data_IF_583344377191
#
_entry.id   IF_583344377191
#
_cell.length_a   1.000
_cell.length_b   1.000
_cell.length_c   1.000
_cell.angle_alpha   90.00
_cell.angle_beta   90.00
_cell.angle_gamma   90.00
#
_symmetry.space_group_name_H-M   'P 1'
#
loop_
_entity.id
_entity.type
_entity.pdbx_description
1 polymer ?
#
# COMPACT_ATOMS: atom_id res chain seq x y z
N UNK A 1 4.14 7.13 4.33
CA UNK A 1 4.69 8.33 3.63
C UNK A 1 2.91 8.79 3.32
N UNK A 2 2.81 10.50 3.07
CA UNK A 2 1.70 10.69 2.85
C UNK A 2 2.05 11.87 1.67
N UNK A 3 0.97 11.81 0.46
CA UNK A 3 0.99 12.68 -0.56
C UNK A 3 -0.81 13.11 -1.38
N UNK A 4 -0.70 13.82 -1.96
CA UNK A 4 -1.72 14.21 -3.04
C UNK A 4 -1.59 13.66 -4.13
N UNK A 5 -2.79 13.63 -4.67
CA UNK A 5 -3.36 13.00 -5.79
C UNK A 5 -4.36 13.53 -7.01
N UNK A 6 -4.23 13.58 -7.71
CA UNK A 6 -5.69 13.79 -8.87
C UNK A 6 -6.76 13.16 -8.52
N UNK A 7 -8.08 14.31 -8.31
CA UNK A 7 -9.11 13.70 -7.47
C UNK A 7 -9.64 12.36 -8.46
N UNK A 8 -9.77 11.18 -7.70
CA UNK A 8 -10.75 9.75 -8.14
C UNK A 8 -11.41 9.79 -7.43
N UNK A 9 -12.18 8.40 -7.49
CA UNK A 9 -13.48 7.72 -6.96
C UNK A 9 -12.36 6.50 -5.91
N UNK A 10 -12.74 6.22 -5.07
CA UNK A 10 -12.13 5.05 -3.69
C UNK A 10 -12.21 4.07 -4.64
N UNK A 11 -13.45 3.71 -5.07
CA UNK A 11 -13.63 2.33 -6.80
C UNK A 11 -11.88 1.96 -7.57
N UNK A 12 -12.30 3.45 -8.09
CA UNK A 12 -11.02 3.42 -9.33
C UNK A 12 -9.72 3.20 -8.61
N UNK A 13 -9.23 3.84 -7.46
CA UNK A 13 -7.69 3.95 -6.91
C UNK A 13 -7.16 2.50 -6.53
N UNK A 14 -8.46 1.96 -5.63
CA UNK A 14 -8.43 0.19 -5.73
C UNK A 14 -8.03 -0.58 -6.78
N UNK A 15 -8.59 -0.22 -7.70
CA UNK A 15 -8.31 -0.73 -8.86
C UNK A 15 -7.07 -0.52 -9.52
N UNK A 16 -6.52 0.91 -9.13
CA UNK A 16 -5.10 1.33 -9.63
C UNK A 16 -4.12 0.63 -8.84
N UNK A 17 -4.35 0.57 -7.44
CA UNK A 17 -3.73 -0.16 -6.69
C UNK A 17 -3.29 -1.50 -6.96
N UNK A 18 -4.61 -2.21 -6.78
CA UNK A 18 -4.54 -3.51 -7.32
C UNK A 18 -3.59 -4.25 -8.75
N UNK A 19 -3.56 -3.17 -9.77
CA UNK A 19 -2.83 -3.32 -11.06
C UNK A 19 -1.04 -2.55 -10.95
N UNK A 20 -1.11 -1.23 -9.76
CA UNK A 20 0.44 -1.32 -9.63
C UNK A 20 0.95 -2.07 -8.99
N UNK A 21 0.51 -2.74 -7.65
CA UNK A 21 1.19 -3.73 -6.79
C UNK A 21 0.74 -5.29 -7.07
N UNK A 22 0.29 -5.51 -8.26
CA UNK A 22 -0.22 -6.54 -8.84
C UNK A 22 -0.75 -7.60 -7.96
N UNK A 23 -1.32 -6.94 -7.12
CA UNK A 23 -2.53 -7.77 -5.78
C UNK A 23 -3.67 -8.31 -6.64
N UNK A 24 -3.40 -9.73 -5.97
CA UNK A 24 -4.36 -10.78 -6.54
C UNK A 24 -5.71 -10.47 -6.14
N UNK A 25 -5.88 -10.07 -4.64
CA UNK A 25 -7.38 -9.45 -3.34
C UNK A 25 -6.58 -8.42 -2.99
N UNK A 26 -7.36 -7.24 -2.53
CA UNK A 26 -7.82 -6.00 -1.55
C UNK A 26 -8.89 -6.50 -0.84
N UNK A 27 -8.73 -6.71 0.34
CA UNK A 27 -9.23 -6.16 1.37
C UNK A 27 -9.50 -4.46 2.08
N UNK A 28 -10.49 -3.98 1.95
CA UNK A 28 -10.95 -2.52 2.40
C UNK A 28 -12.25 -1.95 2.57
N UNK A 29 -12.29 -1.10 3.22
CA UNK A 29 -13.47 -0.38 3.85
C UNK A 29 -13.59 1.17 2.99
N UNK A 30 -15.40 1.80 3.25
CA UNK A 30 -15.44 2.87 2.57
C UNK A 30 -16.11 2.94 1.25
N UNK A 31 -16.63 4.01 1.07
CA UNK A 31 -17.52 4.39 0.02
C UNK A 31 -17.00 4.61 -1.16
N UNK A 32 -17.28 3.62 -2.00
CA UNK A 32 -16.24 3.54 -3.41
C UNK A 32 -16.48 4.36 -4.15
N UNK A 33 -17.57 5.01 -3.78
CA UNK A 33 -17.81 6.66 -4.72
C UNK A 33 -17.34 7.47 -4.41
N UNK A 34 -16.85 7.58 -2.63
CA UNK A 34 -16.14 9.14 -2.58
C UNK A 34 -14.60 9.33 -3.60
N UNK A 35 -15.10 10.28 -3.53
CA UNK A 35 -13.51 10.85 -4.39
C UNK A 35 -12.65 11.44 -3.07
N UNK A 36 -11.56 10.85 -3.45
CA UNK A 36 -10.13 10.88 -2.84
C UNK A 36 -9.49 11.35 -3.64
N UNK A 37 -8.56 12.51 -2.60
CA UNK A 37 -7.53 13.51 -3.16
C UNK A 37 -6.04 13.55 -2.47
N UNK A 38 -6.01 13.16 -1.16
CA UNK A 38 -5.19 12.60 -0.52
C UNK A 38 -4.69 11.46 0.05
N UNK A 39 -3.48 10.49 -0.03
CA UNK A 39 -3.68 9.11 0.33
C UNK A 39 -2.09 9.17 1.41
N UNK A 40 -2.58 8.48 2.47
CA UNK A 40 -1.26 7.92 3.21
C UNK A 40 -1.04 6.20 2.84
N UNK A 41 0.33 6.21 2.98
CA UNK A 41 0.80 4.65 2.24
C UNK A 41 1.60 4.31 3.63
N UNK A 42 1.74 2.95 4.43
CA UNK A 42 2.86 2.83 4.94
C UNK A 42 3.18 0.84 4.17
N UNK A 43 4.40 0.67 3.68
CA UNK A 43 4.25 -1.15 3.26
C UNK A 43 3.97 -2.24 4.55
N UNK A 44 4.24 -3.07 4.41
CA UNK A 44 3.84 -4.20 5.19
C UNK A 44 2.74 -3.97 6.04
N UNK A 45 3.13 -4.08 7.52
CA UNK A 45 2.04 -4.17 8.35
C UNK A 45 1.95 -2.51 9.13
N UNK A 46 1.46 -2.03 9.15
CA UNK A 46 1.43 -0.28 8.99
C UNK A 46 0.12 -0.25 10.25
N UNK A 47 -0.93 -0.61 10.05
CA UNK A 47 -2.37 -0.84 10.97
C UNK A 47 -1.83 0.54 12.43
N UNK A 48 -0.99 0.00 12.91
CA UNK A 48 -0.92 0.90 14.31
C UNK A 48 -0.89 2.49 13.62
N UNK A 49 -0.54 2.98 12.69
CA UNK A 49 -0.04 4.04 11.90
C UNK A 49 -1.62 4.57 11.58
N UNK A 50 -2.90 4.23 11.99
CA UNK A 50 -4.16 4.76 11.18
C UNK A 50 -4.46 5.77 11.33
N UNK A 51 -4.10 6.31 12.68
CA UNK A 51 -4.62 7.46 13.68
C UNK A 51 -3.69 8.55 13.15
N UNK A 52 -2.46 8.32 12.81
CA UNK A 52 -1.47 9.61 12.00
C UNK A 52 -1.67 9.73 10.76
N UNK A 53 -2.58 8.72 9.74
CA UNK A 53 -3.02 8.23 8.50
C UNK A 53 -4.35 9.62 9.10
N UNK A 54 -5.02 9.29 9.57
CA UNK A 54 -6.20 10.30 9.95
C UNK A 54 -5.85 11.45 10.09
N UNK A 55 -4.90 11.95 11.25
CA UNK A 55 -4.53 13.24 11.52
C UNK A 55 -3.71 14.11 10.78
N UNK A 56 -3.15 13.28 9.36
CA UNK A 56 -2.87 14.08 8.41
C UNK A 56 -3.73 14.54 7.36
N UNK A 57 -5.03 13.98 7.39
CA UNK A 57 -6.38 14.21 6.29
C UNK A 57 -6.04 13.55 5.54
N UNK A 58 -5.71 12.15 5.67
CA UNK A 58 -5.86 11.35 4.55
C UNK A 58 -7.65 10.82 4.49
N UNK A 59 -7.51 10.62 3.12
CA UNK A 59 -8.37 10.05 2.34
C UNK A 59 -9.07 8.94 2.73
N UNK A 60 -8.12 7.61 2.26
CA UNK A 60 -7.33 6.60 2.47
C UNK A 60 -6.10 6.55 2.70
N UNK A 61 -6.06 5.41 3.51
CA UNK A 61 -4.58 4.80 3.98
C UNK A 61 -4.57 2.92 3.66
N UNK A 62 -3.08 3.05 3.02
CA UNK A 62 -2.62 1.88 2.00
C UNK A 62 -1.83 1.18 2.93
N UNK A 63 -2.32 -0.52 3.17
CA UNK A 63 -1.18 -0.68 4.71
C UNK A 63 -1.28 -2.00 3.80
N UNK A 64 -0.53 -3.36 4.56
CA UNK A 64 -0.56 -4.81 4.46
C UNK A 64 -1.32 -5.31 6.12
N UNK A 65 -1.62 -6.32 6.21
CA UNK A 65 -1.85 -7.54 7.85
C UNK A 65 -3.00 -6.37 8.64
N UNK A 66 -3.64 -5.77 7.88
CA UNK A 66 -4.95 -5.40 8.57
C UNK A 66 -5.80 -6.06 9.09
N UNK A 67 -6.21 -6.52 10.72
CA UNK A 67 -6.96 -7.20 11.23
C UNK A 67 -8.52 -6.72 11.22
N UNK A 68 -9.77 -7.47 11.21
CA UNK A 68 -11.50 -7.14 11.26
C UNK A 68 -11.41 -6.28 12.38
N UNK A 69 -10.96 -6.04 13.26
CA UNK A 69 -11.12 -4.94 14.47
C UNK A 69 -10.38 -3.64 13.79
N UNK A 70 -9.66 -3.57 13.13
CA UNK A 70 -8.66 -2.24 12.55
C UNK A 70 -9.60 -1.64 11.55
N UNK A 71 -10.11 -2.33 10.99
CA UNK A 71 -10.74 -1.65 10.04
C UNK A 71 -12.23 -1.45 10.23
N UNK A 72 -12.82 -2.07 11.55
CA UNK A 72 -14.46 -1.60 11.78
C UNK A 72 -14.11 -0.46 12.68
N UNK A 73 -12.44 -0.47 13.60
CA UNK A 73 -12.61 0.74 14.51
C UNK A 73 -12.53 2.31 13.80
N UNK A 74 -12.16 2.35 12.09
CA UNK A 74 -11.93 3.65 11.67
C UNK A 74 -12.73 3.79 10.44
N UNK A 75 -13.25 2.91 10.14
CA UNK A 75 -14.56 2.59 9.05
C UNK A 75 -14.92 3.94 8.98
N UNK A 76 -15.44 4.77 9.91
CA UNK A 76 -16.10 6.07 9.64
C UNK A 76 -15.76 7.00 9.66
N UNK A 77 -13.97 6.79 9.62
CA UNK A 77 -13.35 7.81 9.55
C UNK A 77 -12.22 8.11 8.11
N UNK A 78 -11.51 7.19 8.19
CA UNK A 78 -11.08 7.14 6.80
C UNK A 78 -11.05 5.82 5.89
N UNK A 79 -11.26 5.61 5.42
CA UNK A 79 -10.66 4.37 3.71
C UNK A 79 -9.92 3.53 4.08
N UNK A 80 -9.95 2.49 4.53
CA UNK A 80 -8.46 1.46 4.64
C UNK A 80 -8.33 0.34 3.36
N UNK A 81 -6.98 0.62 3.10
CA UNK A 81 -6.99 -0.73 1.83
C UNK A 81 -5.85 -1.61 2.38
N UNK A 82 -5.94 -2.90 2.51
CA UNK A 82 -4.95 -3.55 2.55
C UNK A 82 -4.87 -4.20 1.69
N UNK A 83 -3.53 -4.16 0.95
CA UNK A 83 -2.76 -4.61 -0.36
C UNK A 83 -2.13 -5.69 -0.33
N UNK A 84 -1.76 -6.84 1.21
CA UNK A 84 -0.87 -7.66 1.28
C UNK A 84 0.29 -7.00 1.88
N UNK A 85 1.23 -7.71 2.65
CA UNK A 85 1.98 -7.64 3.41
C UNK A 85 3.23 -7.32 2.23
N UNK A 86 3.70 -8.67 1.36
CA UNK A 86 4.09 -9.19 0.40
C UNK A 86 4.28 -7.68 -0.60
N UNK A 87 2.85 -7.99 -1.08
CA UNK A 87 2.57 -6.87 -2.31
C UNK A 87 3.32 -5.55 -2.34
N UNK A 88 2.56 -4.74 -0.73
CA UNK A 88 3.20 -3.77 -0.73
C UNK A 88 4.89 -3.18 -0.35
N UNK A 89 5.53 -4.06 -0.52
CA UNK A 89 6.52 -4.34 0.12
C UNK A 89 7.80 -4.63 -1.14
N UNK A 90 7.28 -5.50 -2.00
CA UNK A 90 8.03 -5.56 -3.54
C UNK A 90 8.42 -4.00 -4.35
N UNK A 91 8.36 -3.17 -4.14
CA UNK A 91 8.83 -1.91 -4.79
C UNK A 91 10.10 -1.67 -4.05
N UNK A 92 10.49 -2.25 -2.91
CA UNK A 92 11.73 -1.93 -2.25
C UNK A 92 12.86 -3.00 -2.82
N UNK A 93 12.89 -3.82 -3.76
CA UNK A 93 14.07 -4.60 -4.25
C UNK A 93 14.86 -3.20 -5.01
N UNK A 94 13.22 -2.98 -6.01
CA UNK A 94 13.95 -1.69 -7.31
C UNK A 94 14.68 -0.46 -6.62
N UNK A 95 13.97 -0.22 -5.69
CA UNK A 95 14.20 0.71 -4.86
C UNK A 95 15.85 0.70 -4.41
N UNK A 96 16.35 -0.45 -3.73
CA UNK A 96 17.24 -0.32 -3.00
C UNK A 96 18.04 -0.76 -4.53
N UNK A 97 18.19 -1.37 -5.54
CA UNK A 97 18.67 -1.51 -6.68
C UNK A 97 19.46 -0.09 -7.10
N UNK A 98 18.28 0.64 -7.35
CA UNK A 98 18.61 2.43 -7.51
C UNK A 98 19.92 2.90 -6.70
N UNK A 99 19.23 2.56 -5.83
CA UNK A 99 20.04 3.49 -4.62
C UNK A 99 21.20 2.99 -4.83
N UNK A 100 21.75 1.55 -4.92
CA UNK A 100 22.80 0.73 -5.11
C UNK A 100 23.88 1.04 -6.23
N UNK A 101 22.91 1.35 -6.96
CA UNK A 101 23.62 1.36 -8.52
C UNK A 101 24.30 2.98 -8.69
N UNK A 102 23.28 4.07 -8.23
CA UNK A 102 23.63 4.90 -8.20
C UNK A 102 24.62 5.54 -7.45
N UNK A 103 24.99 4.81 -6.25
CA UNK A 103 26.23 4.97 -5.38
C UNK A 103 27.27 4.49 -5.84
N UNK A 104 27.27 2.99 -6.02
CA UNK A 104 28.47 2.59 -6.12
C UNK A 104 28.31 1.82 -7.85
N UNK A 105 29.04 2.54 -9.09
CA UNK A 105 28.63 2.31 -10.38
C UNK A 105 30.27 1.09 -10.43
N UNK A 106 29.66 0.44 -10.71
CA UNK A 106 30.07 -0.92 -11.19
C UNK A 106 29.77 -1.96 -10.17
N UNK A 107 28.97 -2.01 -9.24
CA UNK A 107 28.93 -2.67 -8.58
C UNK A 107 27.70 -3.88 -9.24
N UNK A 108 27.77 -4.88 -8.96
CA UNK A 108 27.12 -6.47 -9.52
C UNK A 108 26.31 -6.31 -8.55
N UNK A 109 24.65 -6.31 -8.93
CA UNK A 109 23.98 -6.08 -8.27
C UNK A 109 22.99 -7.73 -9.13
N UNK A 110 22.07 -8.46 -7.68
CA UNK A 110 21.23 -9.45 -8.01
C UNK A 110 20.30 -9.71 -7.31
N UNK A 111 18.97 -9.83 -7.61
CA UNK A 111 18.07 -10.11 -7.45
C UNK A 111 18.04 -11.57 -7.20
N UNK A 112 17.30 -12.09 -5.70
CA UNK A 112 17.26 -13.58 -5.30
C UNK A 112 15.97 -14.08 -6.16
N UNK A 113 16.87 -15.51 -6.92
CA UNK A 113 15.62 -15.79 -7.69
C UNK A 113 14.73 -16.61 -7.19
N UNK A 114 14.30 -16.78 -5.57
CA UNK A 114 13.56 -17.28 -4.95
C UNK A 114 12.53 -16.94 -4.07
N UNK A 115 12.78 -15.77 -4.29
CA UNK A 115 11.37 -14.60 -3.67
C UNK A 115 9.99 -14.51 -4.30
N UNK A 116 9.68 -15.89 -3.47
CA UNK A 116 8.07 -15.65 -3.79
C UNK A 116 7.10 -15.74 -2.11
N UNK A 117 5.64 -14.84 -2.77
CA UNK A 117 4.96 -14.82 -2.06
C UNK A 117 4.18 -16.19 -1.98
N UNK A 118 4.62 -16.76 -0.71
CA UNK A 118 4.29 -17.82 0.08
C UNK A 118 2.77 -18.21 0.65
N UNK A 119 1.91 -16.79 0.59
CA UNK A 119 0.90 -16.50 0.43
C UNK A 119 -0.18 -16.90 -0.58
N UNK A 120 -1.09 -18.07 -0.59
CA UNK A 120 -1.79 -18.06 -2.13
C UNK A 120 -3.25 -17.79 -1.27
N UNK A 121 -3.74 -17.57 -3.11
CA UNK A 121 -5.43 -16.85 -2.91
C UNK A 121 -6.14 -17.66 -3.73
N UNK A 122 -7.08 -18.33 -2.86
CA UNK A 122 -8.09 -19.28 -3.69
C UNK A 122 -9.31 -18.22 -4.28
#
# INVERSE_FOLDING_TARGET
AVGNIKPTTLGRFIDLLKATFNCKTIRYCGDERKTITRVALCGGSGAFLTSDAIASGADIYVTGDVKYHDFTSFADKIAIADIGHYESEQCSKSIFREILEKKFPGLTIKDAETDINTIKYI
#
